data_IF_677243467292
#
_entry.id   IF_677243467292
#
_cell.length_a   1.000
_cell.length_b   1.000
_cell.length_c   1.000
_cell.angle_alpha   90.00
_cell.angle_beta   90.00
_cell.angle_gamma   90.00
#
_symmetry.space_group_name_H-M   'P 1'
#
loop_
_entity.id
_entity.type
_entity.pdbx_description
1 polymer ?
#
# COMPACT_ATOMS: atom_id res chain seq x y z
N UNK A 1 -5.39 -14.34 0.51
CA UNK A 1 -5.06 -13.03 0.55
C UNK A 1 -6.54 -12.49 1.56
N UNK A 2 -6.14 -11.60 2.26
CA UNK A 2 -6.63 -11.22 3.51
C UNK A 2 -7.78 -10.52 3.27
N UNK A 3 -8.84 -10.20 3.51
CA UNK A 3 -10.03 -9.00 3.02
C UNK A 3 -9.28 -7.85 3.36
N UNK A 4 -8.77 -7.35 3.78
CA UNK A 4 -7.79 -5.63 3.87
C UNK A 4 -7.09 -5.64 2.70
N UNK A 5 -6.34 -7.05 1.93
CA UNK A 5 -5.50 -6.92 0.92
C UNK A 5 -6.43 -6.57 -0.21
N UNK A 6 -7.68 -7.44 -0.25
CA UNK A 6 -8.72 -6.84 -1.16
C UNK A 6 -9.04 -5.47 -1.51
N UNK A 7 -9.56 -5.04 -0.30
CA UNK A 7 -10.16 -3.83 -0.13
C UNK A 7 -9.07 -2.94 -0.91
N UNK A 8 -7.85 -3.52 -0.28
CA UNK A 8 -6.43 -2.24 -0.84
C UNK A 8 -6.26 -2.12 -1.98
N UNK A 9 -6.25 -3.01 -3.01
CA UNK A 9 -6.24 -3.51 -4.44
C UNK A 9 -7.65 -2.86 -4.79
N UNK A 10 -8.80 -2.91 -3.78
CA UNK A 10 -10.17 -2.27 -4.33
C UNK A 10 -9.69 -0.65 -4.26
N UNK A 11 -9.29 0.01 -3.64
CA UNK A 11 -8.78 1.51 -3.28
C UNK A 11 -7.65 1.64 -4.42
N UNK A 12 -6.87 0.96 -4.97
CA UNK A 12 -5.84 0.78 -6.04
C UNK A 12 -6.18 0.98 -7.65
N UNK A 13 -7.30 0.37 -7.64
CA UNK A 13 -8.12 0.55 -8.36
C UNK A 13 -9.19 1.68 -9.07
N UNK A 14 -9.38 1.96 -7.52
CA UNK A 14 -10.30 3.27 -7.65
C UNK A 14 -9.72 4.86 -7.63
N UNK A 15 -8.44 4.82 -7.32
CA UNK A 15 -7.19 5.83 -7.24
C UNK A 15 -6.13 5.94 -8.54
N UNK A 16 -5.13 6.36 -8.69
CA UNK A 16 -3.88 6.05 -9.62
C UNK A 16 -2.77 5.30 -9.15
N UNK A 17 -3.04 4.48 -8.20
CA UNK A 17 -1.76 3.70 -7.63
C UNK A 17 -1.98 2.64 -7.80
N UNK A 18 -0.19 2.35 -7.94
CA UNK A 18 -0.17 0.67 -8.69
C UNK A 18 -0.10 -0.04 -7.55
N UNK A 19 -0.96 -1.07 -7.64
CA UNK A 19 -0.53 -2.29 -6.88
C UNK A 19 0.50 -2.96 -6.41
N UNK A 20 1.72 -2.91 -7.11
CA UNK A 20 3.32 -2.81 -6.72
C UNK A 20 3.51 -2.11 -5.65
N UNK A 21 3.74 -0.62 -5.86
CA UNK A 21 3.20 0.54 -4.64
C UNK A 21 2.76 -0.10 -3.43
N UNK A 22 1.58 -0.41 -3.22
CA UNK A 22 1.15 -0.80 -2.28
C UNK A 22 1.70 -2.21 -1.53
N UNK A 23 2.12 -3.62 -2.60
CA UNK A 23 2.70 -4.64 -1.46
C UNK A 23 4.08 -4.05 -1.20
N UNK A 24 4.50 -3.35 -1.62
CA UNK A 24 6.00 -2.74 -1.14
C UNK A 24 5.84 -2.24 0.06
N UNK A 25 4.91 -1.16 0.29
CA UNK A 25 4.38 -0.41 1.40
C UNK A 25 3.71 -1.71 2.39
N UNK A 26 2.99 -2.63 1.84
CA UNK A 26 2.39 -3.54 3.16
C UNK A 26 3.68 -4.54 3.60
N UNK A 27 4.58 -4.62 2.65
CA UNK A 27 5.76 -5.41 2.96
C UNK A 27 7.01 -5.03 3.70
N UNK A 28 7.30 -3.82 3.20
CA UNK A 28 7.71 -2.92 4.57
C UNK A 28 7.24 -2.94 5.51
N UNK A 29 6.02 -3.04 6.44
CA UNK A 29 5.41 -2.64 7.17
C UNK A 29 5.45 -3.83 8.23
N UNK A 30 5.58 -5.21 7.64
CA UNK A 30 5.56 -6.61 7.83
C UNK A 30 6.66 -6.95 8.06
N UNK A 31 7.78 -6.76 6.83
CA UNK A 31 9.42 -6.95 7.22
C UNK A 31 10.14 -6.40 8.60
N UNK A 32 10.07 -4.96 7.86
CA UNK A 32 11.04 -3.61 8.83
C UNK A 32 10.69 -3.26 9.97
N UNK A 33 8.95 -3.50 10.06
CA UNK A 33 8.31 -3.35 11.42
C UNK A 33 7.62 -4.33 12.91
N UNK A 34 7.79 -5.26 11.55
CA UNK A 34 7.23 -6.68 12.12
C UNK A 34 5.67 -6.44 12.39
N UNK A 35 4.90 -6.13 11.78
CA UNK A 35 3.23 -6.45 11.73
C UNK A 35 2.76 -7.32 11.16
N UNK A 36 1.63 -7.94 11.78
CA UNK A 36 1.42 -9.41 10.84
C UNK A 36 1.00 -8.39 9.73
N UNK A 37 0.37 -9.25 8.59
CA UNK A 37 -0.20 -8.90 7.35
C UNK A 37 -1.74 -8.05 7.54
N UNK A 38 -2.37 -8.82 8.52
CA UNK A 38 -3.48 -7.89 8.95
C UNK A 38 -3.28 -6.23 9.24
N UNK A 39 -2.66 -6.32 10.29
CA UNK A 39 -2.52 -5.04 10.53
C UNK A 39 -1.41 -3.52 9.47
N UNK A 40 -0.51 -3.88 8.96
CA UNK A 40 -0.04 -3.69 7.77
C UNK A 40 -1.40 -3.10 6.77
N UNK A 41 -2.20 -4.25 6.64
CA UNK A 41 -3.37 -3.78 5.55
C UNK A 41 -4.37 -2.97 6.05
N UNK A 42 -4.58 -2.75 7.73
CA UNK A 42 -5.65 -1.98 7.64
C UNK A 42 -4.96 -0.64 8.29
N UNK A 43 -3.73 -0.70 8.16
CA UNK A 43 -2.97 0.76 8.36
C UNK A 43 -2.85 0.98 7.30
N UNK A 44 -2.79 0.48 6.11
CA UNK A 44 -2.39 1.16 4.76
C UNK A 44 -3.95 1.88 4.22
N UNK A 45 -4.99 1.24 4.30
CA UNK A 45 -6.27 1.37 4.47
C UNK A 45 -6.66 2.73 4.66
N UNK A 46 -6.20 3.01 5.96
CA UNK A 46 -6.48 4.07 6.95
C UNK A 46 -5.61 5.14 6.08
N UNK A 47 -4.39 5.08 5.56
CA UNK A 47 -3.79 6.29 5.02
C UNK A 47 -4.67 6.72 3.64
N UNK A 48 -5.38 5.86 3.30
CA UNK A 48 -6.15 6.26 1.59
C UNK A 48 -7.20 7.41 2.51
N UNK A 49 -7.99 6.31 3.33
CA UNK A 49 -9.44 6.93 4.42
C UNK A 49 -9.24 8.35 4.35
N UNK A 50 -8.21 8.87 5.81
CA UNK A 50 -8.03 9.87 5.77
C UNK A 50 -7.13 11.04 5.17
N UNK A 51 -6.88 10.52 3.75
CA UNK A 51 -6.72 11.04 2.48
C UNK A 51 -5.34 11.76 2.07
N UNK A 52 -4.00 11.46 3.50
CA UNK A 52 -2.71 10.85 3.63
C UNK A 52 -2.33 10.52 1.96
N UNK A 53 -2.53 9.66 1.90
CA UNK A 53 -2.53 8.77 0.74
C UNK A 53 -3.35 8.59 -0.20
N UNK A 54 -3.50 10.01 -1.47
CA UNK A 54 -4.89 9.92 -2.64
C UNK A 54 -3.83 9.03 -3.56
N UNK A 55 -2.34 8.63 -3.15
CA UNK A 55 -1.96 8.19 -4.89
C UNK A 55 -0.55 7.95 -4.21
N UNK A 56 0.02 6.49 -4.60
CA UNK A 56 1.26 6.18 -4.34
C UNK A 56 2.24 5.63 -5.55
N UNK A 57 3.17 6.95 -5.75
CA UNK A 57 4.36 6.19 -6.92
C UNK A 57 5.49 5.89 -5.99
N UNK A 58 5.85 4.74 -6.54
CA UNK A 58 7.69 3.76 -6.46
C UNK A 58 8.38 4.54 -7.38
N UNK A 59 9.48 5.09 -6.56
CA UNK A 59 10.23 5.79 -7.48
C UNK A 59 11.44 5.27 -7.09
N UNK A 60 12.36 4.65 -8.00
CA UNK A 60 13.46 3.77 -8.32
C UNK A 60 14.80 4.51 -8.31
N UNK A 61 15.51 4.28 -7.65
CA UNK A 61 17.03 5.24 -7.78
C UNK A 61 17.77 5.86 -8.48
N UNK A 62 17.53 5.93 -9.55
CA UNK A 62 17.15 6.23 -11.01
C UNK A 62 16.11 7.44 -11.35
N UNK A 63 15.28 7.38 -10.59
CA UNK A 63 14.20 8.48 -10.56
C UNK A 63 13.16 8.27 -11.09
N UNK A 64 12.85 7.09 -11.53
CA UNK A 64 12.16 6.52 -12.56
C UNK A 64 11.12 5.89 -11.94
N UNK A 65 9.73 5.81 -12.50
CA UNK A 65 8.41 4.84 -11.50
C UNK A 65 8.28 3.61 -11.52
N UNK A 66 8.92 2.51 -10.51
CA UNK A 66 9.00 0.94 -10.37
C UNK A 66 7.67 0.58 -11.18
#
# INVERSE_FOLDING_TARGET
MNEFRKKLYEMCDKTNTRKSGIDFLVNYYIESLHWSEEEACKYALSLFKNGTIQNIKLIGKDGQEL
#
